data_IF_264831552285
#
_entry.id   IF_264831552285
#
_cell.length_a   1.000
_cell.length_b   1.000
_cell.length_c   1.000
_cell.angle_alpha   90.00
_cell.angle_beta   90.00
_cell.angle_gamma   90.00
#
_symmetry.space_group_name_H-M   'P 1'
#
loop_
_entity.id
_entity.type
_entity.pdbx_description
1 polymer ?
#
# COMPACT_ATOMS: atom_id res chain seq x y z
N UNK A 1 6.48 -2.31 -21.43
CA UNK A 1 6.31 -2.41 -19.99
C UNK A 1 5.39 -3.26 -19.37
N UNK A 2 5.19 -3.66 -18.12
CA UNK A 2 4.19 -4.16 -17.54
C UNK A 2 2.85 -3.68 -18.22
N UNK A 3 2.60 -2.04 -18.01
CA UNK A 3 1.64 -1.47 -18.30
C UNK A 3 1.08 -1.86 -19.90
N UNK A 4 1.67 -2.23 -20.88
CA UNK A 4 1.83 -2.68 -21.99
C UNK A 4 1.16 -3.75 -22.62
N UNK A 5 1.42 -4.89 -21.76
CA UNK A 5 1.37 -6.43 -22.02
C UNK A 5 -0.60 -6.37 -22.13
N UNK A 6 -0.90 -7.38 -22.81
CA UNK A 6 -2.70 -8.24 -23.35
C UNK A 6 -3.24 -7.84 -21.94
N UNK A 7 -2.30 -8.67 -20.92
CA UNK A 7 -3.08 -8.74 -19.52
C UNK A 7 -3.56 -7.40 -19.09
N UNK A 8 -2.76 -6.03 -18.76
CA UNK A 8 -3.09 -5.21 -18.34
C UNK A 8 -4.11 -4.58 -19.34
N UNK A 9 -4.41 -4.66 -20.55
CA UNK A 9 -5.67 -3.88 -21.10
C UNK A 9 -6.69 -5.20 -20.36
N UNK A 10 -6.35 -6.28 -20.73
CA UNK A 10 -7.27 -7.31 -20.01
C UNK A 10 -7.77 -6.77 -18.87
N UNK A 11 -6.88 -6.32 -18.26
CA UNK A 11 -7.45 -6.13 -16.77
C UNK A 11 -8.06 -4.76 -16.40
N UNK A 12 -7.83 -3.72 -17.61
CA UNK A 12 -8.60 -2.54 -17.70
C UNK A 12 -10.04 -3.08 -18.03
N UNK A 13 -10.31 -3.44 -19.28
CA UNK A 13 -11.63 -4.19 -19.82
C UNK A 13 -12.45 -4.72 -18.96
N UNK A 14 -11.94 -5.70 -17.86
CA UNK A 14 -12.79 -6.27 -17.07
C UNK A 14 -12.68 -5.93 -15.53
N UNK A 15 -12.39 -5.16 -15.45
CA UNK A 15 -12.32 -4.74 -13.85
C UNK A 15 -12.35 -3.36 -13.75
N UNK A 16 -12.08 -2.51 -15.05
CA UNK A 16 -12.26 -1.12 -14.73
C UNK A 16 -13.39 -0.36 -15.65
N UNK A 17 -14.06 -1.15 -16.60
CA UNK A 17 -14.87 -0.94 -17.49
C UNK A 17 -14.15 0.04 -18.72
N UNK A 18 -13.04 -0.51 -18.66
CA UNK A 18 -12.25 0.41 -19.82
C UNK A 18 -11.41 1.73 -19.39
N UNK A 19 -11.45 1.64 -18.35
CA UNK A 19 -10.63 3.11 -17.74
C UNK A 19 -9.10 3.09 -17.56
N UNK A 20 -8.46 4.03 -17.67
CA UNK A 20 -7.13 4.53 -17.58
C UNK A 20 -6.33 4.02 -16.32
N UNK A 21 -6.33 2.58 -16.09
CA UNK A 21 -5.03 2.31 -15.00
C UNK A 21 -4.41 1.90 -15.36
N UNK A 22 -2.66 2.09 -14.84
CA UNK A 22 -1.70 1.97 -14.72
C UNK A 22 -1.09 0.71 -13.80
N UNK A 23 -0.40 -0.27 -14.52
CA UNK A 23 0.04 -1.55 -14.10
C UNK A 23 1.46 -1.20 -13.98
N UNK A 24 2.00 -1.89 -13.25
CA UNK A 24 3.47 -1.56 -12.79
C UNK A 24 3.69 -2.58 -11.51
N UNK A 25 5.47 -2.56 -10.94
CA UNK A 25 6.05 -3.42 -10.10
C UNK A 25 6.39 -2.98 -8.80
N UNK A 26 5.63 -3.18 -7.63
CA UNK A 26 6.30 -3.00 -6.42
C UNK A 26 6.91 -4.11 -6.22
N UNK A 27 8.53 -3.50 -5.67
CA UNK A 27 9.40 -4.93 -4.97
C UNK A 27 10.89 -4.42 -3.63
N UNK A 28 10.83 -5.27 -3.14
CA UNK A 28 11.78 -4.79 -2.11
C UNK A 28 11.78 -5.13 -0.83
N UNK A 29 12.05 -4.76 0.17
CA UNK A 29 12.33 -5.31 1.48
C UNK A 29 11.48 -4.59 2.70
N UNK A 30 10.57 -5.43 3.07
CA UNK A 30 9.80 -4.00 3.81
C UNK A 30 9.48 -6.02 5.17
N UNK A 31 9.60 -5.69 6.16
CA UNK A 31 8.86 -6.54 6.89
C UNK A 31 7.94 -5.53 8.74
N UNK A 32 7.63 -4.25 8.33
CA UNK A 32 7.25 -3.36 9.91
C UNK A 32 6.16 -2.66 9.10
N UNK A 33 4.61 -2.51 10.07
CA UNK A 33 3.81 -1.63 9.89
C UNK A 33 4.25 -0.20 9.16
N UNK A 34 5.13 0.16 9.76
CA UNK A 34 5.92 1.91 9.38
C UNK A 34 5.11 3.02 8.63
N UNK A 35 4.22 2.84 8.13
CA UNK A 35 3.16 3.74 7.64
C UNK A 35 1.74 3.13 7.06
N UNK A 36 0.92 3.53 6.78
CA UNK A 36 -0.33 3.40 6.11
C UNK A 36 -0.66 4.35 5.41
N UNK A 37 -1.00 4.22 4.05
CA UNK A 37 -1.33 5.39 2.94
C UNK A 37 -3.25 4.62 2.17
N UNK A 38 -4.01 5.56 1.91
CA UNK A 38 -5.01 4.95 1.15
C UNK A 38 -5.01 5.98 -0.41
N UNK A 39 -5.75 5.40 -1.41
CA UNK A 39 -6.14 6.02 -2.53
C UNK A 39 -7.66 6.65 -2.40
N UNK A 40 -8.18 7.29 -2.95
CA UNK A 40 -9.76 7.24 -3.88
C UNK A 40 -9.80 6.35 -4.83
N UNK A 41 -9.44 5.86 -5.37
CA UNK A 41 -9.53 4.64 -6.04
C UNK A 41 -9.13 3.32 -5.87
N UNK A 42 -9.84 2.52 -6.26
CA UNK A 42 -9.36 0.85 -6.02
C UNK A 42 -7.74 0.04 -6.37
N UNK A 43 -7.22 -0.62 -5.87
CA UNK A 43 -5.71 -1.20 -6.34
C UNK A 43 -5.64 -2.45 -6.50
N UNK A 44 -5.61 -2.66 -7.47
CA UNK A 44 -5.06 -4.85 -7.66
C UNK A 44 -3.87 -5.12 -7.40
N UNK A 45 -3.63 -5.64 -6.37
CA UNK A 45 -2.64 -6.19 -6.09
C UNK A 45 -2.50 -7.69 -6.63
N UNK A 46 -1.70 -8.18 -7.13
CA UNK A 46 -1.02 -9.54 -7.95
C UNK A 46 0.73 -10.00 -7.44
N UNK A 47 0.46 -10.79 -6.21
CA UNK A 47 1.78 -11.50 -5.18
C UNK A 47 2.38 -12.12 -6.69
N UNK A 48 3.57 -11.85 -6.87
CA UNK A 48 4.47 -12.21 -7.98
C UNK A 48 5.86 -13.25 -7.03
N UNK A 49 5.58 -12.78 -5.89
CA UNK A 49 6.05 -13.44 -4.73
C UNK A 49 5.06 -13.31 -3.74
N UNK A 50 5.28 -14.47 -2.49
CA UNK A 50 4.13 -14.20 -1.59
C UNK A 50 4.41 -12.93 -0.90
N UNK A 51 3.74 -12.41 0.02
CA UNK A 51 4.05 -11.28 0.37
C UNK A 51 2.86 -11.28 1.86
N UNK A 52 2.70 -10.48 2.93
CA UNK A 52 1.84 -10.06 4.12
C UNK A 52 1.32 -8.61 3.60
N UNK A 53 -0.06 -7.87 3.64
CA UNK A 53 -0.36 -7.18 3.87
C UNK A 53 -0.68 -6.68 4.97
N UNK A 54 -0.57 -5.74 5.51
CA UNK A 54 -1.03 -4.98 6.98
C UNK A 54 -2.25 -4.00 6.58
N UNK A 55 -3.57 -4.41 7.45
CA UNK A 55 -4.33 -3.62 6.34
C UNK A 55 -5.20 -3.10 7.67
N UNK A 56 -6.08 -2.01 7.51
CA UNK A 56 -7.08 -1.43 8.09
C UNK A 56 -7.94 -0.60 7.40
N UNK A 57 -9.19 -0.03 8.05
CA UNK A 57 -10.23 0.52 7.42
C UNK A 57 -9.62 2.17 7.32
N UNK A 58 -10.77 2.53 6.74
CA UNK A 58 -10.69 4.50 6.72
C UNK A 58 -11.03 4.62 7.75
N UNK A 59 -12.70 4.03 8.25
CA UNK A 59 -13.50 4.21 9.04
C UNK A 59 -12.73 4.37 10.99
N UNK A 60 -11.63 3.32 10.93
CA UNK A 60 -10.51 2.99 11.91
C UNK A 60 -10.17 4.35 12.65
N UNK A 61 -9.94 5.00 11.96
CA UNK A 61 -9.51 6.38 12.27
C UNK A 61 -10.20 7.38 13.32
N UNK A 62 -9.53 7.51 14.08
CA UNK A 62 -10.35 8.53 15.65
C UNK A 62 -10.85 9.33 14.77
N UNK A 63 -11.26 11.07 15.37
CA UNK A 63 -11.99 11.99 15.12
C UNK A 63 -10.33 13.06 14.95
N UNK A 64 -9.13 12.55 15.14
CA UNK A 64 -7.65 13.34 14.74
C UNK A 64 -7.40 12.70 13.56
N UNK A 65 -7.95 11.69 13.11
CA UNK A 65 -6.95 10.44 11.88
C UNK A 65 -6.36 10.08 12.45
N UNK A 66 -6.05 9.55 13.78
CA UNK A 66 -5.17 8.85 13.91
C UNK A 66 -5.50 6.97 14.13
N UNK A 67 -4.47 6.18 13.79
CA UNK A 67 -5.14 4.58 13.86
C UNK A 67 -4.46 4.15 15.03
N UNK A 68 -5.18 3.22 15.68
CA UNK A 68 -4.57 2.32 17.04
C UNK A 68 -4.14 0.81 16.36
N UNK A 69 -2.73 0.55 16.24
CA UNK A 69 -2.37 -0.51 15.76
C UNK A 69 -3.10 -1.48 15.91
N UNK A 70 -3.27 -1.88 17.01
CA UNK A 70 -3.97 -2.62 17.23
C UNK A 70 -5.53 -3.69 16.25
N UNK A 71 -6.21 -2.53 15.39
CA UNK A 71 -7.08 -2.38 14.60
C UNK A 71 -6.26 -3.01 12.97
N UNK A 72 -4.97 -3.15 12.79
CA UNK A 72 -4.26 -3.90 11.97
C UNK A 72 -4.64 -4.94 11.71
N UNK A 73 -4.90 -5.63 10.62
CA UNK A 73 -4.57 -7.32 10.67
C UNK A 73 -3.73 -7.45 9.41
N UNK A 74 -2.82 -8.45 9.26
CA UNK A 74 -2.27 -9.25 8.72
C UNK A 74 -3.27 -9.65 7.81
N UNK A 75 -2.99 -9.97 6.37
CA UNK A 75 -3.27 -11.07 5.33
C UNK A 75 -2.27 -11.40 4.86
N UNK A 76 -1.85 -12.71 4.41
CA UNK A 76 -1.31 -13.56 3.20
C UNK A 76 -1.66 -13.82 2.66
N UNK A 77 -1.11 -13.56 1.34
CA UNK A 77 -1.08 -13.68 -0.44
C UNK A 77 0.02 -14.23 -0.72
N UNK A 78 -0.44 -15.36 -1.32
CA UNK A 78 -0.06 -16.30 -1.76
C UNK A 78 0.56 -16.26 -3.43
N UNK A 79 1.78 -16.36 -4.20
CA UNK A 79 2.45 -16.72 -5.15
C UNK A 79 1.24 -16.71 -6.00
N UNK A 80 0.99 -15.79 -6.84
CA UNK A 80 -0.18 -16.14 -7.96
C UNK A 80 -1.30 -15.12 -7.77
N UNK A 81 -1.85 -14.75 -6.34
CA UNK A 81 -3.10 -14.68 -6.31
C UNK A 81 -3.37 -13.05 -5.86
N UNK A 82 -3.99 -12.90 -6.31
CA UNK A 82 -4.90 -11.32 -6.71
C UNK A 82 -5.91 -10.66 -5.60
N UNK A 83 -5.74 -9.41 -5.35
CA UNK A 83 -7.08 -9.29 -4.49
C UNK A 83 -6.83 -7.88 -5.11
N UNK A 84 -8.29 -7.10 -4.91
CA UNK A 84 -8.72 -5.99 -5.05
C UNK A 84 -8.20 -5.12 -3.69
N UNK A 85 -7.43 -4.04 -3.33
CA UNK A 85 -8.10 -3.33 -2.02
C UNK A 85 -8.87 -2.07 -2.30
N UNK A 86 -9.85 -2.37 -2.05
CA UNK A 86 -10.65 -0.85 -1.68
C UNK A 86 -10.05 0.41 -1.24
N UNK A 87 -10.92 1.54 -2.09
CA UNK A 87 -10.08 3.42 -1.47
C UNK A 87 -10.53 3.34 -0.22
N UNK A 88 -11.46 2.42 0.70
CA UNK A 88 -11.39 2.31 2.28
C UNK A 88 -10.14 1.58 2.67
N UNK A 89 -9.76 0.80 2.10
CA UNK A 89 -8.60 0.21 2.68
C UNK A 89 -7.03 0.88 2.88
N UNK A 90 -6.30 1.18 4.40
CA UNK A 90 -5.64 1.63 4.36
C UNK A 90 -4.25 0.38 4.54
N UNK A 91 -3.35 0.46 3.93
CA UNK A 91 -2.45 -0.69 3.08
C UNK A 91 -1.06 0.22 3.18
N UNK A 92 0.28 -0.54 3.13
CA UNK A 92 1.26 0.21 2.50
C UNK A 92 2.39 -0.61 1.94
N UNK A 93 3.66 -0.10 1.47
CA UNK A 93 4.03 -1.40 0.82
C UNK A 93 4.53 -2.92 1.39
N UNK A 94 4.09 -3.95 0.87
CA UNK A 94 3.56 -5.01 1.42
C UNK A 94 5.34 -5.59 2.38
N UNK A 95 4.93 -6.34 3.22
CA UNK A 95 5.60 -6.81 4.27
C UNK A 95 6.37 -8.25 3.40
N UNK A 96 7.89 -8.60 3.03
CA UNK A 96 8.05 -9.94 3.17
C UNK A 96 7.94 -11.37 3.60
N UNK A 97 7.39 -12.05 2.36
CA UNK A 97 7.57 -13.96 3.44
C UNK A 97 8.36 -14.50 4.19
N UNK A 98 9.54 -13.90 2.78
CA UNK A 98 11.18 -14.98 2.94
C UNK A 98 11.82 -14.09 3.08
N UNK A 99 13.16 -14.33 3.23
CA UNK A 99 14.10 -12.97 3.27
C UNK A 99 15.06 -12.62 1.44
N UNK A 100 14.08 -13.05 0.40
CA UNK A 100 14.18 -12.95 -1.21
C UNK A 100 13.46 -11.25 -1.32
N UNK A 101 12.70 -11.04 -0.20
CA UNK A 101 11.75 -9.89 -0.53
C UNK A 101 10.36 -9.45 -1.01
N UNK A 102 9.45 -9.04 -1.16
CA UNK A 102 8.19 -8.78 -1.69
C UNK A 102 8.36 -8.32 -3.48
N UNK A 103 7.21 -9.16 -4.37
CA UNK A 103 7.38 -8.72 -5.43
C UNK A 103 5.96 -8.21 -5.65
N UNK A 104 5.34 -7.45 -6.10
CA UNK A 104 3.51 -7.03 -5.96
C UNK A 104 3.58 -6.68 -7.47
N UNK A 105 2.79 -7.05 -8.36
CA UNK A 105 2.07 -6.25 -9.80
C UNK A 105 1.17 -5.33 -8.81
N UNK A 106 1.20 -3.91 -9.57
CA UNK A 106 0.23 -2.94 -8.81
C UNK A 106 -0.62 -2.54 -10.02
N UNK A 107 -2.05 -2.17 -9.84
CA UNK A 107 -2.88 -1.78 -10.85
C UNK A 107 -3.37 -0.96 -9.98
N UNK A 108 -3.47 0.24 -10.26
CA UNK A 108 -4.25 1.79 -10.49
C UNK A 108 -4.64 2.92 -11.12
N UNK A 109 -5.26 4.02 -10.59
CA UNK A 109 -5.85 4.70 -11.55
C UNK A 109 -3.93 5.44 -11.58
N UNK A 110 -3.97 5.61 -13.17
CA UNK A 110 -3.28 6.51 -13.80
C UNK A 110 -2.22 7.73 -12.87
N UNK A 111 -1.37 7.64 -12.86
CA UNK A 111 -0.14 9.21 -12.33
C UNK A 111 -0.72 9.19 -10.44
N UNK A 112 -1.38 7.47 -10.18
CA UNK A 112 -1.26 7.87 -8.53
C UNK A 112 0.42 7.89 -8.12
N UNK A 113 0.35 7.75 -6.80
CA UNK A 113 1.91 8.15 -6.84
C UNK A 113 2.50 9.41 -6.87
N UNK A 114 2.35 10.01 -7.97
CA UNK A 114 3.36 11.02 -8.91
C UNK A 114 3.24 12.15 -7.68
N UNK A 115 4.62 12.69 -7.75
CA UNK A 115 5.06 13.69 -6.74
C UNK A 115 4.32 15.11 -7.05
N UNK A 116 3.62 15.76 -6.24
CA UNK A 116 2.42 16.90 -6.05
C UNK A 116 3.58 18.41 -5.73
N UNK A 117 3.31 19.13 -5.72
CA UNK A 117 4.05 20.31 -5.28
C UNK A 117 3.32 20.14 -3.85
N UNK A 118 4.71 20.82 -2.93
CA UNK A 118 4.65 20.94 -1.63
C UNK A 118 3.37 21.64 -0.97
N UNK A 119 3.12 23.02 -1.58
CA UNK A 119 1.89 23.72 -1.29
C UNK A 119 0.75 22.72 -1.56
N UNK A 120 0.75 21.56 -1.70
CA UNK A 120 -0.59 20.65 -2.27
C UNK A 120 -0.67 19.83 -1.16
N UNK A 121 0.15 19.98 -1.04
CA UNK A 121 0.49 18.64 0.57
C UNK A 121 -0.08 18.67 1.73
N UNK A 122 -1.55 18.97 1.41
CA UNK A 122 -2.11 19.53 2.51
C UNK A 122 -3.00 18.47 3.65
N UNK A 123 -3.05 18.29 4.81
CA UNK A 123 -3.29 17.34 5.80
C UNK A 123 -2.41 16.24 5.41
N UNK A 124 -3.25 15.29 5.10
CA UNK A 124 -2.43 13.60 5.23
C UNK A 124 -1.69 13.84 3.73
N UNK A 125 -2.39 14.93 2.69
CA UNK A 125 -2.24 13.95 0.95
C UNK A 125 -0.69 14.05 1.04
N UNK A 126 0.18 13.19 0.42
CA UNK A 126 1.50 12.63 0.23
C UNK A 126 1.58 13.03 -0.98
N UNK A 127 1.09 12.45 -2.17
CA UNK A 127 1.55 12.29 -3.45
C UNK A 127 0.07 12.37 -4.07
N UNK A 128 -0.04 12.54 -5.51
CA UNK A 128 -1.16 12.49 -6.42
C UNK A 128 -2.05 11.33 -5.79
N UNK A 129 -3.24 11.44 -5.85
CA UNK A 129 -4.17 10.12 -5.34
C UNK A 129 -3.62 9.30 -4.02
N UNK A 130 -3.19 9.83 -3.08
CA UNK A 130 -2.28 9.16 -1.97
C UNK A 130 -2.41 10.23 -0.63
N UNK A 131 -2.89 9.46 0.02
CA UNK A 131 -2.66 9.87 1.61
C UNK A 131 -1.88 8.92 2.72
N UNK A 132 -1.14 9.53 3.59
CA UNK A 132 -0.40 8.94 3.95
C UNK A 132 -0.22 9.26 5.95
N UNK A 133 -0.07 8.14 6.28
CA UNK A 133 0.11 8.48 8.09
C UNK A 133 1.39 7.34 8.35
N UNK A 134 2.18 7.93 9.28
CA UNK A 134 3.77 7.30 9.36
C UNK A 134 3.32 6.59 11.36
N UNK A 135 3.62 5.94 11.67
CA UNK A 135 3.83 5.34 12.64
C UNK A 135 4.60 6.53 13.86
N UNK A 136 4.07 6.67 14.99
CA UNK A 136 5.00 7.37 15.55
C UNK A 136 6.74 7.27 15.42
N UNK A 137 6.92 5.90 15.91
CA UNK A 137 8.27 5.02 15.24
C UNK A 137 9.29 5.46 14.63
N UNK A 138 8.51 5.51 13.16
CA UNK A 138 9.16 5.75 12.34
C UNK A 138 9.58 7.65 12.21
N UNK A 139 10.81 7.81 12.85
CA UNK A 139 11.38 9.20 12.51
C UNK A 139 11.60 9.81 11.49
N UNK A 140 12.06 8.57 10.54
CA UNK A 140 12.48 9.06 8.95
C UNK A 140 11.52 9.54 8.39
N UNK A 141 10.41 8.96 8.29
CA UNK A 141 9.46 9.42 7.57
C UNK A 141 8.75 10.62 8.09
N UNK A 142 8.57 10.45 9.12
CA UNK A 142 7.91 12.12 10.31
C UNK A 142 8.97 13.29 10.16
N UNK A 143 10.22 12.78 9.98
CA UNK A 143 11.17 13.94 9.66
C UNK A 143 10.59 14.78 7.99
N UNK A 144 10.68 13.28 7.19
CA UNK A 144 10.25 13.96 6.08
C UNK A 144 8.49 15.03 5.81
N UNK A 145 8.09 14.98 6.48
CA UNK A 145 6.89 15.86 7.29
C UNK A 145 5.75 14.63 6.89
N UNK A 146 5.73 13.43 7.43
CA UNK A 146 4.84 12.27 7.33
C UNK A 146 3.62 12.36 8.83
N UNK A 147 2.70 12.61 8.50
CA UNK A 147 1.57 12.95 10.03
C UNK A 147 2.17 11.51 11.05
N UNK A 148 2.40 12.02 12.00
CA UNK A 148 2.56 10.81 13.04
C UNK A 148 0.93 9.84 13.34
N UNK A 149 0.57 9.57 12.54
CA UNK A 149 -0.82 9.08 12.82
C UNK A 149 -1.39 7.48 13.06
N UNK A 150 0.13 7.28 13.41
CA UNK A 150 -0.48 5.73 13.71
C UNK A 150 0.81 5.20 15.49
N UNK A 151 -0.42 5.19 16.23
CA UNK A 151 0.20 4.73 17.65
C UNK A 151 0.12 3.15 18.16
N UNK A 152 0.42 2.80 19.34
CA UNK A 152 0.87 1.51 19.71
C UNK A 152 1.86 0.56 19.23
N UNK A 153 1.96 -0.80 18.84
CA UNK A 153 3.07 -1.84 18.55
C UNK A 153 2.83 -1.35 17.28
N UNK A 154 4.15 -1.16 16.33
CA UNK A 154 5.07 -1.59 15.46
C UNK A 154 4.91 -2.33 14.81
N UNK A 155 4.02 -3.37 14.20
CA UNK A 155 3.77 -4.86 14.20
C UNK A 155 5.27 -5.22 13.29
N UNK A 156 5.84 -6.17 13.75
CA UNK A 156 6.92 -6.03 12.53
C UNK A 156 6.12 -7.98 12.03
N UNK A 157 6.80 -8.49 10.86
CA UNK A 157 6.89 -9.67 10.38
C UNK A 157 7.48 -10.28 10.09
N UNK A 158 7.88 -11.49 10.85
CA UNK A 158 9.28 -12.06 11.00
C UNK A 158 9.49 -13.09 9.64
N UNK A 159 10.26 -12.96 8.74
CA UNK A 159 10.30 -13.48 7.33
C UNK A 159 10.99 -15.11 8.12
N UNK A 160 9.94 -16.05 7.26
CA UNK A 160 10.33 -17.56 7.10
C UNK A 160 11.64 -17.81 6.40
N UNK A 161 12.71 -18.67 6.68
CA UNK A 161 13.72 -19.04 5.64
C UNK A 161 12.72 -20.08 5.23
N UNK A 162 12.97 -19.53 3.52
CA UNK A 162 12.68 -20.29 2.61
C UNK A 162 13.52 -21.63 2.44
N UNK A 163 12.98 -22.74 2.10
CA UNK A 163 13.21 -24.15 1.91
C UNK A 163 14.36 -23.57 0.73
#
# INVERSE_FOLDING_TARGET
ELDEIPEAARLREVLCGGLDEQVGLCWGHSNRLGALEWHTCNEFNVAVRELVLLLAKREDLDGDGRLDAAKVRAFYLAQGEMIEVYSDTLHFCPCEVTKAGFSCIVGLQRGTNLPIAPERKVDKLWAANKWLIGHEANGSLIERGAFPGIYGENWEIHPVSGE
#
